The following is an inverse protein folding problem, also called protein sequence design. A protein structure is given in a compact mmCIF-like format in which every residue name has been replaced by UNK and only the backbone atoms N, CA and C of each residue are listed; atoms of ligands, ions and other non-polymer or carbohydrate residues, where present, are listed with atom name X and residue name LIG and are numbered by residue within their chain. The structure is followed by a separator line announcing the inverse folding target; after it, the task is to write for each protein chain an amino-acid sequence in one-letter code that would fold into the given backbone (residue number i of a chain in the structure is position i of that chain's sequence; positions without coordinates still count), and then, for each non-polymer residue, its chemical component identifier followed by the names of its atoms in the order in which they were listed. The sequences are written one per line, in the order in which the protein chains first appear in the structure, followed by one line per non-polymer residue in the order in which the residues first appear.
data_IF_958725042357
#
_entry.id   IF_958725042357
#
_cell.length_a   1.000
_cell.length_b   1.000
_cell.length_c   1.000
_cell.angle_alpha   90.00
_cell.angle_beta   90.00
_cell.angle_gamma   90.00
#
_symmetry.space_group_name_H-M   'P 1'
#
loop_
_entity.id
_entity.type
_entity.pdbx_description
1 polymer ?
#
# COMPACT_ATOMS: atom_id res chain seq x y z
N UNK A 1 2.47 0.56 -6.45
CA UNK A 1 0.76 0.15 -6.10
C UNK A 1 0.46 1.84 -5.91
N UNK A 2 -0.57 1.81 -7.20
CA UNK A 2 -1.67 2.62 -7.39
C UNK A 2 -3.03 2.60 -7.79
N UNK A 3 -3.89 3.56 -7.39
CA UNK A 3 -5.47 3.28 -7.95
C UNK A 3 -5.55 3.45 -9.46
N UNK A 4 -4.79 4.91 -9.48
CA UNK A 4 -4.61 5.63 -10.69
C UNK A 4 -3.60 4.93 -11.57
N UNK A 5 -3.68 5.00 -13.21
CA UNK A 5 -2.27 5.25 -13.58
C UNK A 5 -1.42 6.48 -13.58
N UNK A 6 -0.27 5.81 -14.11
CA UNK A 6 0.69 6.70 -14.85
C UNK A 6 1.28 6.75 -16.15
N UNK A 7 0.50 7.61 -16.90
CA UNK A 7 0.93 7.79 -18.29
C UNK A 7 2.32 8.26 -18.96
N UNK A 8 2.58 9.68 -18.07
CA UNK A 8 3.75 9.82 -18.25
C UNK A 8 4.77 9.71 -17.54
N UNK A 9 6.18 9.24 -18.11
CA UNK A 9 7.16 8.79 -16.89
C UNK A 9 7.67 9.75 -16.07
N UNK A 10 8.24 9.78 -14.93
CA UNK A 10 8.65 10.73 -14.34
C UNK A 10 10.16 9.86 -13.64
N UNK A 11 10.63 10.85 -13.25
CA UNK A 11 12.09 10.20 -12.08
C UNK A 11 11.99 10.82 -10.97
N UNK A 12 12.27 10.27 -9.81
CA UNK A 12 12.46 10.51 -8.36
C UNK A 12 14.13 10.40 -7.86
N UNK A 13 14.34 11.25 -7.22
CA UNK A 13 15.52 10.96 -6.41
C UNK A 13 15.54 10.26 -4.73
N UNK A 14 15.96 8.92 -4.95
CA UNK A 14 15.47 7.66 -3.69
C UNK A 14 17.05 7.92 -3.45
N UNK A 15 17.31 8.63 -2.11
CA UNK A 15 18.36 9.05 -1.39
C UNK A 15 19.19 9.77 -3.00
N UNK A 16 20.36 8.85 -3.04
CA UNK A 16 21.83 9.48 -3.81
C UNK A 16 20.92 9.01 -5.03
N UNK A 17 19.97 8.26 -5.96
CA UNK A 17 20.10 7.36 -6.76
C UNK A 17 19.00 7.83 -7.64
N UNK A 18 18.51 8.52 -8.83
CA UNK A 18 17.78 8.78 -9.73
C UNK A 18 16.90 7.52 -10.32
N UNK A 19 15.31 7.16 -10.13
CA UNK A 19 15.14 5.95 -9.99
C UNK A 19 13.95 6.73 -11.25
N UNK A 20 13.61 6.19 -12.35
CA UNK A 20 12.37 6.56 -13.55
C UNK A 20 11.34 5.67 -13.01
N UNK A 21 10.17 5.65 -13.11
CA UNK A 21 9.02 5.63 -12.83
C UNK A 21 8.68 5.79 -14.08
N UNK A 22 8.25 4.01 -14.83
CA UNK A 22 7.60 4.10 -15.65
C UNK A 22 5.62 4.36 -15.99
N UNK A 23 5.72 4.28 -17.01
CA UNK A 23 4.00 4.27 -17.30
C UNK A 23 3.96 2.86 -16.55
N UNK A 24 2.34 3.25 -16.36
CA UNK A 24 1.85 1.53 -15.58
C UNK A 24 0.66 1.67 -15.19
N UNK A 25 -0.50 0.33 -15.66
CA UNK A 25 -1.85 0.63 -15.24
C UNK A 25 -2.19 1.00 -14.20
N UNK A 26 -3.16 1.26 -13.29
CA UNK A 26 -3.85 2.06 -12.32
C UNK A 26 -4.48 0.33 -11.92
N UNK A 27 -4.18 -0.22 -10.46
CA UNK A 27 -4.46 -1.26 -9.84
C UNK A 27 -6.11 -1.35 -9.84
N UNK A 28 -6.81 -0.70 -10.10
CA UNK A 28 -8.45 -0.95 -10.19
C UNK A 28 -9.08 -0.71 -8.99
N UNK A 29 -8.56 -0.60 -7.74
CA UNK A 29 -9.15 -0.65 -6.71
C UNK A 29 -10.05 0.53 -7.10
N UNK A 30 -9.98 1.55 -7.42
CA UNK A 30 -10.59 2.72 -7.68
C UNK A 30 -11.95 2.44 -7.70
N UNK A 31 -12.22 1.45 -8.64
CA UNK A 31 -13.69 0.96 -9.06
C UNK A 31 -14.24 0.30 -7.82
N UNK A 32 -13.95 -0.27 -6.92
CA UNK A 32 -13.98 -0.35 -5.51
C UNK A 32 -14.62 0.49 -4.53
N UNK A 33 -15.66 0.07 -3.52
CA UNK A 33 -16.24 1.15 -2.25
C UNK A 33 -15.33 0.30 -1.96
N UNK A 34 -14.16 0.94 -1.68
CA UNK A 34 -13.38 0.37 -0.60
C UNK A 34 -12.68 1.78 0.04
N UNK A 35 -11.69 1.89 1.16
CA UNK A 35 -10.75 3.37 1.52
C UNK A 35 -9.37 2.15 1.77
N UNK A 36 -8.68 2.63 0.72
CA UNK A 36 -7.38 1.87 0.81
C UNK A 36 -6.12 3.04 1.30
N UNK A 37 -4.80 2.14 1.83
CA UNK A 37 -3.91 3.18 2.13
C UNK A 37 -2.79 2.06 2.78
N UNK A 38 -1.66 2.85 2.82
CA UNK A 38 -0.47 2.13 2.88
C UNK A 38 -0.08 2.42 4.40
N UNK A 39 1.09 1.76 5.26
CA UNK A 39 1.38 2.22 6.36
C UNK A 39 3.01 1.65 6.51
N UNK A 40 3.43 2.97 7.02
CA UNK A 40 4.69 2.77 7.62
C UNK A 40 5.22 3.19 8.97
N UNK A 41 6.53 2.56 9.24
CA UNK A 41 6.96 2.92 10.64
C UNK A 41 7.62 4.23 10.71
N UNK A 42 7.93 4.59 9.10
CA UNK A 42 7.87 5.93 9.26
C UNK A 42 7.47 7.40 9.89
N UNK A 43 8.14 8.17 9.94
CA UNK A 43 7.60 9.27 9.95
C UNK A 43 6.56 10.11 9.53
N UNK A 44 5.67 11.15 9.76
CA UNK A 44 4.68 11.41 8.76
C UNK A 44 5.28 12.65 8.04
N UNK A 45 6.61 13.19 8.10
CA UNK A 45 7.15 14.37 7.32
C UNK A 45 7.90 12.99 6.45
N UNK A 46 8.66 12.17 6.87
CA UNK A 46 9.25 11.20 5.87
C UNK A 46 8.11 10.49 4.65
N UNK A 47 6.89 10.41 5.30
CA UNK A 47 6.15 9.52 4.68
C UNK A 47 5.11 10.36 3.20
N UNK A 48 5.11 11.90 4.02
CA UNK A 48 4.94 12.65 3.47
C UNK A 48 5.58 12.99 2.23
N UNK A 49 6.85 12.93 2.34
CA UNK A 49 7.83 13.75 1.13
C UNK A 49 8.18 12.65 0.24
N UNK A 50 7.75 11.21 0.36
CA UNK A 50 7.44 9.67 0.10
C UNK A 50 6.27 10.30 -1.31
N UNK A 51 5.05 10.35 -0.77
CA UNK A 51 4.33 10.37 -1.22
C UNK A 51 3.88 11.85 -2.38
N UNK A 52 4.66 12.95 -1.64
CA UNK A 52 4.83 13.84 -3.32
C UNK A 52 5.58 13.37 -4.07
N UNK A 53 6.92 12.98 -4.06
CA UNK A 53 8.13 12.37 -5.07
C UNK A 53 7.41 11.38 -5.36
N UNK A 54 6.93 10.36 -5.16
CA UNK A 54 6.32 9.53 -6.05
C UNK A 54 4.26 10.19 -6.59
N UNK A 55 4.24 11.35 -6.20
CA UNK A 55 3.12 11.60 -6.76
C UNK A 55 1.95 10.34 -6.45
N UNK A 56 1.70 9.67 -5.05
CA UNK A 56 0.80 9.13 -4.60
C UNK A 56 -0.55 9.65 -4.69
N UNK A 57 -1.60 8.50 -4.97
CA UNK A 57 -3.46 9.08 -4.83
C UNK A 57 -3.68 8.39 -3.90
N UNK A 58 -2.93 7.97 -2.41
CA UNK A 58 -3.11 7.40 -1.25
C UNK A 58 -2.21 7.93 -0.54
N UNK A 59 -2.94 7.97 1.39
CA UNK A 59 -2.47 8.37 2.48
C UNK A 59 -1.61 7.03 2.57
N UNK A 60 -0.78 7.46 3.33
CA UNK A 60 0.39 6.96 3.78
C UNK A 60 0.16 6.68 5.60
N UNK A 61 -0.24 6.13 6.29
CA UNK A 61 -0.44 5.79 7.83
C UNK A 61 1.22 5.57 8.13
N UNK A 62 1.25 6.91 9.48
CA UNK A 62 2.52 6.64 9.59
C UNK A 62 2.35 5.73 11.50
N UNK A 63 2.84 4.98 11.57
CA UNK A 63 3.12 4.25 12.98
C UNK A 63 5.14 4.57 13.60
N UNK A 64 5.36 5.38 13.99
CA UNK A 64 6.57 5.74 14.06
C UNK A 64 7.12 5.10 15.24
N UNK A 65 6.21 4.89 16.40
CA UNK A 65 6.44 4.03 17.78
C UNK A 65 6.37 2.26 17.65
N UNK A 66 5.83 1.87 15.97
CA UNK A 66 5.66 0.63 16.24
C UNK A 66 4.29 0.05 16.81
N UNK A 67 3.64 0.59 17.62
CA UNK A 67 2.50 0.06 18.08
C UNK A 67 1.50 -0.75 17.40
N UNK A 68 1.55 -0.10 16.35
CA UNK A 68 0.46 -0.26 15.18
C UNK A 68 0.63 -1.82 14.72
N UNK A 69 2.04 -1.91 14.23
CA UNK A 69 2.62 -2.75 13.44
C UNK A 69 3.06 -4.30 14.01
N UNK A 70 3.59 -3.98 15.51
CA UNK A 70 3.91 -5.12 16.74
C UNK A 70 2.34 -5.62 16.74
N UNK A 71 1.35 -4.91 16.95
CA UNK A 71 -0.33 -5.64 17.16
C UNK A 71 -0.78 -6.42 16.32
N UNK A 72 -0.21 -6.21 14.76
CA UNK A 72 -0.60 -6.70 13.75
C UNK A 72 0.51 -7.73 13.48
N UNK A 73 1.46 -7.61 14.32
CA UNK A 73 2.44 -8.77 14.34
C UNK A 73 3.24 -9.01 12.57
N UNK A 74 3.49 -8.13 12.32
CA UNK A 74 4.06 -7.74 11.01
C UNK A 74 5.51 -6.56 11.50
N UNK A 75 5.93 -6.31 12.54
CA UNK A 75 6.86 -6.48 13.71
C UNK A 75 6.94 -7.43 14.83
N UNK A 76 7.83 -7.97 14.92
CA UNK A 76 8.26 -9.19 15.95
C UNK A 76 9.39 -9.68 16.26
N UNK A 77 9.59 -10.13 16.88
CA UNK A 77 11.42 -10.92 17.41
C UNK A 77 11.42 -11.40 16.04
N UNK A 78 13.15 -10.96 15.65
CA UNK A 78 13.88 -11.50 14.54
C UNK A 78 13.62 -10.83 13.52
N UNK A 79 12.73 -9.81 13.41
CA UNK A 79 12.40 -8.67 12.30
C UNK A 79 12.23 -7.61 12.66
N UNK A 80 12.64 -6.46 12.75
CA UNK A 80 12.86 -5.37 13.17
C UNK A 80 11.84 -4.21 12.36
N UNK A 81 11.59 -4.29 10.67
CA UNK A 81 10.94 -3.32 10.08
C UNK A 81 9.57 -4.45 9.34
N UNK A 82 8.62 -3.45 9.34
CA UNK A 82 7.77 -4.44 8.74
C UNK A 82 7.59 -5.73 7.71
N UNK A 83 6.86 -6.55 8.23
CA UNK A 83 6.80 -7.57 6.79
C UNK A 83 5.35 -6.59 5.50
N UNK A 84 5.38 -7.31 4.42
CA UNK A 84 5.20 -6.87 3.24
C UNK A 84 3.60 -7.49 3.46
N UNK A 85 3.07 -7.26 4.17
CA UNK A 85 1.87 -8.15 4.10
C UNK A 85 0.35 -6.97 3.72
N UNK A 86 -0.84 -7.42 3.16
CA UNK A 86 -1.68 -6.72 3.05
C UNK A 86 -3.41 -7.30 3.82
N UNK A 87 -3.86 -6.48 4.40
CA UNK A 87 -4.96 -7.14 5.41
C UNK A 87 -6.42 -6.30 4.72
N UNK A 88 -7.20 -7.08 4.74
CA UNK A 88 -8.71 -6.47 3.90
C UNK A 88 -9.31 -6.64 4.93
N UNK A 89 -10.12 -5.65 5.63
CA UNK A 89 -10.95 -5.56 6.95
C UNK A 89 -12.07 -5.00 6.47
N UNK A 90 -12.97 -5.55 7.03
CA UNK A 90 -14.47 -5.41 6.86
C UNK A 90 -15.33 -4.00 7.39
N UNK A 91 -16.36 -3.33 6.88
CA UNK A 91 -16.61 -2.11 7.50
C UNK A 91 -17.01 -2.51 9.13
N UNK A 92 -16.63 -3.63 9.38
CA UNK A 92 -17.68 -4.12 11.40
C UNK A 92 -16.14 -4.09 12.00
N UNK A 93 -15.12 -3.93 11.01
CA UNK A 93 -14.05 -3.63 11.90
C UNK A 93 -12.61 -5.20 11.70
N UNK A 94 -13.46 -6.32 11.16
CA UNK A 94 -13.43 -7.67 11.32
C UNK A 94 -12.04 -7.76 10.20
N UNK A 95 -11.05 -8.62 10.63
CA UNK A 95 -10.08 -8.89 9.24
C UNK A 95 -10.90 -10.04 8.51
N UNK A 96 -11.15 -9.74 6.97
CA UNK A 96 -11.60 -11.02 6.65
C UNK A 96 -10.53 -11.59 5.36
N UNK A 97 -9.60 -10.95 5.51
CA UNK A 97 -7.94 -11.83 4.79
C UNK A 97 -6.67 -11.21 5.08
N UNK A 98 -5.79 -11.79 5.17
CA UNK A 98 -4.14 -11.13 5.14
C UNK A 98 -3.69 -12.11 3.91
N UNK A 99 -3.39 -11.53 3.28
CA UNK A 99 -2.43 -11.66 1.98
C UNK A 99 -0.74 -11.74 2.56
N UNK A 100 -0.27 -12.91 2.44
CA UNK A 100 1.29 -12.83 3.34
C UNK A 100 2.48 -12.80 1.92
N UNK A 101 1.62 -13.11 0.72
CA UNK A 101 2.81 -13.44 -0.37
C UNK A 101 2.78 -12.71 -1.09
N UNK A 102 3.00 -11.94 -0.74
CA UNK A 102 3.06 -10.39 -2.07
C UNK A 102 3.95 -10.17 -2.89
N UNK A 103 3.93 -10.82 -4.22
CA UNK A 103 4.48 -9.94 -5.27
C UNK A 103 4.52 -8.65 -5.99
N UNK A 104 5.34 -7.54 -6.06
CA UNK A 104 5.89 -6.47 -6.25
C UNK A 104 5.20 -6.16 -7.44
N UNK A 105 5.10 -7.19 -8.31
CA UNK A 105 5.01 -6.85 -9.92
C UNK A 105 3.37 -7.15 -10.04
N UNK A 106 2.82 -8.28 -9.63
CA UNK A 106 1.41 -8.34 -9.69
C UNK A 106 0.35 -7.99 -8.60
N UNK A 107 0.89 -7.19 -7.59
CA UNK A 107 0.05 -6.64 -6.34
C UNK A 107 -1.24 -5.79 -6.71
N UNK A 108 -0.94 -5.04 -7.24
CA UNK A 108 -2.36 -4.31 -7.76
C UNK A 108 -3.66 -5.12 -8.79
N UNK A 109 -3.34 -5.82 -9.39
CA UNK A 109 -4.30 -6.86 -9.80
C UNK A 109 -4.87 -8.42 -8.58
N UNK A 110 -3.54 -8.77 -8.04
CA UNK A 110 -3.63 -9.27 -6.93
C UNK A 110 -4.41 -9.34 -5.60
N UNK A 111 -4.67 -7.96 -5.03
CA UNK A 111 -5.65 -6.90 -4.18
C UNK A 111 -7.07 -6.89 -4.55
N UNK A 112 -7.12 -6.27 -5.81
CA UNK A 112 -8.37 -6.21 -6.56
C UNK A 112 -8.89 -7.68 -7.07
N UNK A 113 -8.63 -8.42 -7.91
CA UNK A 113 -8.97 -9.59 -7.52
C UNK A 113 -9.83 -10.41 -6.26
N UNK A 114 -9.07 -9.88 -5.45
CA UNK A 114 -9.47 -10.40 -3.54
C UNK A 114 -10.45 -9.52 -3.07
N UNK A 115 -10.72 -8.44 -3.83
CA UNK A 115 -11.83 -7.71 -3.37
C UNK A 115 -13.23 -8.29 -4.01
N UNK A 116 -12.92 -8.53 -5.54
CA UNK A 116 -14.05 -9.17 -6.04
C UNK A 116 -14.32 -10.68 -5.24
N UNK A 117 -13.14 -11.30 -5.10
CA UNK A 117 -13.94 -12.69 -4.51
C UNK A 117 -14.50 -12.37 -2.59
N UNK A 118 -13.91 -11.21 -2.51
CA UNK A 118 -14.70 -11.05 -1.28
C UNK A 118 -16.05 -10.44 -0.85
N UNK A 119 -16.63 -10.08 -2.52
CA UNK A 119 -17.97 -9.04 -2.86
C UNK A 119 -17.58 -7.99 -2.29
N UNK A 120 -16.91 -7.31 -2.32
CA UNK A 120 -16.54 -6.09 -2.24
C UNK A 120 -17.79 -5.04 -2.99
N UNK A 121 -18.66 -4.37 -2.94
CA UNK A 121 -19.53 -3.53 -3.82
C UNK A 121 -18.27 -2.40 -4.47
N UNK A 122 -18.94 -2.76 -6.05
CA UNK A 122 -18.27 -1.64 -6.45
C UNK A 122 -18.58 -0.10 -6.61
N UNK A 123 -18.10 0.86 -7.12
CA UNK A 123 -19.07 1.93 -7.59
C UNK A 123 -19.49 2.69 -8.73
#
# INVERSE_FOLDING_TARGET
MRASEITEPFTILLGKREVEIKPSSGSGLDKFDVAYFTASCDTPATNKKYAEALKLDYPILSDPRKKVAEAYGVVHEGRAVPERWTFFIGTDGKILHVDKKISTKTHGIDVSKRLTELRVPKK
#
